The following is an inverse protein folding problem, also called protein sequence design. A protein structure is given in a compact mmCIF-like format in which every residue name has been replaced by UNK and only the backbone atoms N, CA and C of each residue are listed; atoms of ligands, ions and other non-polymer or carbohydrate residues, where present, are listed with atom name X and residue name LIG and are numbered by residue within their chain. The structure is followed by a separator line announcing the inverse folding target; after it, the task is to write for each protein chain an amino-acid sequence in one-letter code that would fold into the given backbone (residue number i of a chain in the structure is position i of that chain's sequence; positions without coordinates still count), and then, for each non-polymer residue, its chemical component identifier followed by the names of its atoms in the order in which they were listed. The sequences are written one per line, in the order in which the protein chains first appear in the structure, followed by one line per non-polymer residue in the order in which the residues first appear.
data_IF_895104741713
#
_entry.id   IF_895104741713
#
_cell.length_a   1.000
_cell.length_b   1.000
_cell.length_c   1.000
_cell.angle_alpha   90.00
_cell.angle_beta   90.00
_cell.angle_gamma   90.00
#
_symmetry.space_group_name_H-M   'P 1'
#
loop_
_entity.id
_entity.type
_entity.pdbx_description
1 polymer ?
#
# COMPACT_ATOMS: atom_id res chain seq x y z
N UNK A 1 -0.78 24.77 10.01
CA UNK A 1 -1.90 23.68 9.67
C UNK A 1 -1.23 22.95 8.06
N UNK A 2 -1.28 23.42 7.23
CA UNK A 2 -0.93 22.17 6.04
C UNK A 2 -0.14 21.64 6.35
N UNK A 3 1.16 21.85 6.89
CA UNK A 3 2.36 21.14 7.43
C UNK A 3 2.13 19.95 8.40
N UNK A 4 1.31 20.41 9.03
CA UNK A 4 1.09 18.91 10.08
C UNK A 4 0.07 18.15 9.72
N UNK A 5 -0.61 18.64 8.47
CA UNK A 5 -1.67 17.73 7.58
C UNK A 5 -0.56 16.34 6.93
N UNK A 6 -0.13 16.91 6.29
CA UNK A 6 1.06 16.11 5.22
C UNK A 6 1.98 14.91 6.44
N UNK A 7 1.84 15.45 7.19
CA UNK A 7 3.08 14.51 8.21
C UNK A 7 3.04 12.89 8.85
N UNK A 8 0.87 13.17 8.98
CA UNK A 8 -0.25 12.35 8.80
C UNK A 8 -0.86 11.26 7.28
N UNK A 9 0.01 11.56 6.46
CA UNK A 9 -0.25 11.46 5.02
C UNK A 9 1.08 10.82 4.56
N UNK A 10 0.97 9.18 4.38
CA UNK A 10 2.18 8.13 3.93
C UNK A 10 1.60 7.91 2.28
N UNK A 11 2.32 8.29 1.33
CA UNK A 11 2.16 7.82 -0.31
C UNK A 11 3.13 6.85 -0.42
N UNK A 12 2.59 5.54 -0.95
CA UNK A 12 3.22 4.11 -1.86
C UNK A 12 3.24 4.72 -2.99
N UNK A 13 4.16 5.38 -4.22
CA UNK A 13 4.05 5.16 -5.54
C UNK A 13 3.59 4.00 -6.27
N UNK A 14 3.81 3.99 -7.34
CA UNK A 14 3.86 2.21 -8.67
C UNK A 14 4.93 2.33 -8.25
N UNK A 15 5.35 0.99 -8.51
CA UNK A 15 7.25 1.01 -8.83
C UNK A 15 7.60 0.71 -9.69
N UNK A 16 6.67 1.57 -11.11
CA UNK A 16 7.41 1.89 -12.31
C UNK A 16 8.30 3.05 -12.18
N UNK A 17 7.85 3.82 -11.01
CA UNK A 17 8.75 5.05 -11.07
C UNK A 17 9.81 5.09 -10.33
N UNK A 18 10.36 3.79 -9.64
CA UNK A 18 11.43 4.13 -8.83
C UNK A 18 12.56 3.58 -9.21
N UNK A 19 13.50 4.22 -9.27
CA UNK A 19 14.89 3.79 -9.12
C UNK A 19 15.97 2.87 -8.39
N UNK A 20 15.78 1.72 -9.24
CA UNK A 20 16.57 0.52 -8.45
C UNK A 20 17.67 0.51 -8.24
N UNK A 21 18.50 1.20 -9.30
CA UNK A 21 20.04 1.48 -9.27
C UNK A 21 20.38 2.29 -8.19
N UNK A 22 20.21 2.81 -7.09
CA UNK A 22 20.42 3.73 -6.20
C UNK A 22 21.20 2.64 -5.23
N UNK A 23 22.25 2.74 -4.58
CA UNK A 23 22.82 1.88 -3.48
C UNK A 23 22.88 2.06 -2.20
N UNK A 24 21.28 1.63 -1.53
CA UNK A 24 21.38 1.66 -0.82
C UNK A 24 20.01 0.17 -0.28
N UNK A 25 20.47 0.17 1.24
CA UNK A 25 20.39 -1.11 1.57
C UNK A 25 18.46 -1.02 2.05
N UNK A 26 18.07 -1.86 2.16
CA UNK A 26 16.59 -1.74 3.07
C UNK A 26 16.19 -1.17 4.14
N UNK A 27 17.14 -1.20 4.79
CA UNK A 27 16.86 -0.48 6.39
C UNK A 27 17.47 0.75 5.59
N UNK A 28 17.99 1.20 5.25
CA UNK A 28 18.50 2.86 4.76
C UNK A 28 16.81 3.29 3.98
N UNK A 29 16.57 2.46 3.44
CA UNK A 29 15.16 3.22 2.43
C UNK A 29 14.09 2.77 2.78
N UNK A 30 13.77 2.09 4.24
CA UNK A 30 12.92 2.35 5.27
C UNK A 30 12.88 3.33 6.09
N UNK A 31 14.55 3.90 6.76
CA UNK A 31 14.92 5.01 7.53
C UNK A 31 14.18 6.52 6.54
N UNK A 32 14.45 6.34 5.42
CA UNK A 32 14.13 7.80 4.86
C UNK A 32 12.55 7.88 4.93
N UNK A 33 11.61 6.92 5.57
CA UNK A 33 10.09 7.07 6.10
C UNK A 33 10.48 8.51 7.16
N UNK A 34 11.33 8.05 8.11
CA UNK A 34 11.83 9.54 9.38
C UNK A 34 12.08 10.70 8.81
N UNK A 35 12.52 10.78 7.58
CA UNK A 35 12.89 12.34 6.92
C UNK A 35 11.70 13.60 6.77
N UNK A 36 10.76 12.78 6.88
CA UNK A 36 9.32 13.79 6.70
C UNK A 36 9.04 14.59 7.60
N UNK A 37 9.46 14.57 9.51
CA UNK A 37 9.13 14.45 10.80
C UNK A 37 10.90 15.01 10.72
N UNK A 38 11.51 15.13 9.89
CA UNK A 38 13.36 15.73 10.48
C UNK A 38 13.42 16.85 9.85
N UNK A 39 13.89 17.49 10.90
CA UNK A 39 14.80 19.12 10.82
C UNK A 39 15.49 18.93 9.78
N UNK A 40 16.14 19.94 8.53
CA UNK A 40 17.36 20.14 7.98
C UNK A 40 18.73 19.32 9.04
N UNK A 41 19.48 18.62 8.15
CA UNK A 41 21.00 18.26 8.75
C UNK A 41 20.79 17.32 10.29
N UNK A 42 19.70 16.74 10.45
CA UNK A 42 19.33 16.21 11.96
C UNK A 42 19.57 14.66 11.20
N UNK A 43 19.95 13.98 12.49
CA UNK A 43 20.30 13.01 12.40
C UNK A 43 19.55 11.60 12.92
N UNK A 44 19.35 10.47 12.47
CA UNK A 44 18.18 9.56 12.97
C UNK A 44 18.96 9.40 14.78
N UNK A 45 18.37 9.20 15.83
CA UNK A 45 18.73 8.70 17.02
C UNK A 45 18.40 6.88 17.34
N UNK A 46 18.64 6.42 18.10
CA UNK A 46 18.64 5.03 18.74
C UNK A 46 17.54 4.76 18.36
N UNK A 47 16.42 5.33 19.12
CA UNK A 47 14.80 4.99 18.78
C UNK A 47 14.66 4.87 17.32
N UNK A 48 15.49 6.05 16.63
CA UNK A 48 14.60 6.06 15.00
C UNK A 48 15.17 5.06 14.42
N UNK A 49 16.14 4.29 14.65
CA UNK A 49 17.13 3.08 14.30
C UNK A 49 15.98 1.60 14.72
N UNK A 50 15.94 2.00 15.70
CA UNK A 50 14.92 1.00 16.75
C UNK A 50 13.27 0.75 15.88
N UNK A 51 12.93 2.10 15.20
CA UNK A 51 11.31 2.01 14.92
C UNK A 51 11.61 1.50 13.61
N UNK A 52 12.87 1.95 12.87
CA UNK A 52 13.24 1.12 11.32
C UNK A 52 13.12 -0.55 11.67
N UNK A 53 13.96 -0.72 12.42
CA UNK A 53 14.22 -2.60 12.56
C UNK A 53 12.97 -2.93 13.19
N UNK A 54 12.16 -2.64 13.37
CA UNK A 54 10.51 -3.20 14.02
C UNK A 54 9.80 -2.94 12.90
N UNK A 55 9.47 -2.18 11.93
CA UNK A 55 9.11 -2.07 10.77
C UNK A 55 9.69 -3.04 9.84
N UNK A 56 11.01 -3.11 9.54
CA UNK A 56 11.69 -4.41 8.99
C UNK A 56 11.01 -5.72 9.36
N UNK A 57 10.97 -5.84 10.56
CA UNK A 57 10.54 -7.10 11.15
C UNK A 57 8.90 -7.07 10.58
N UNK A 58 8.14 -6.43 11.09
CA UNK A 58 6.77 -6.24 10.83
C UNK A 58 6.56 -7.00 9.40
N UNK A 59 7.00 -6.57 8.72
CA UNK A 59 6.82 -6.96 6.69
C UNK A 59 7.56 -8.63 6.47
N UNK A 60 8.49 -8.91 7.88
CA UNK A 60 9.12 -10.02 6.94
C UNK A 60 10.57 -10.38 6.75
N UNK A 61 11.19 -9.08 6.74
CA UNK A 61 12.14 -8.58 5.73
C UNK A 61 13.82 -8.67 6.79
N UNK A 62 13.73 -9.06 8.24
CA UNK A 62 14.39 -8.72 8.98
C UNK A 62 16.19 -9.31 8.32
N UNK A 63 16.19 -11.03 7.67
CA UNK A 63 17.29 -11.14 7.21
C UNK A 63 18.01 -10.38 6.09
N UNK A 64 17.25 -9.84 5.46
CA UNK A 64 17.46 -9.26 4.39
C UNK A 64 17.71 -7.59 4.60
N UNK A 65 17.89 -6.81 6.09
CA UNK A 65 17.45 -5.41 6.50
C UNK A 65 19.05 -5.16 5.59
N UNK A 66 20.37 -5.58 5.33
CA UNK A 66 21.23 -5.14 5.08
C UNK A 66 21.79 -5.46 3.53
N UNK A 67 20.48 -5.84 2.81
CA UNK A 67 20.51 -6.32 1.18
C UNK A 67 20.42 -5.15 0.41
N UNK A 68 21.17 -5.05 -0.75
CA UNK A 68 20.65 -3.74 -1.69
C UNK A 68 19.31 -3.88 -2.08
N UNK A 69 18.66 -2.93 -2.68
CA UNK A 69 17.24 -2.73 -2.86
C UNK A 69 17.06 -3.20 -4.34
N UNK A 70 18.32 -3.23 -4.47
CA UNK A 70 18.21 -3.58 -6.34
C UNK A 70 17.91 -5.24 -6.85
N UNK A 71 18.53 -5.88 -5.48
CA UNK A 71 18.68 -7.40 -5.49
C UNK A 71 17.31 -8.16 -4.89
N UNK A 72 16.37 -7.30 -4.55
CA UNK A 72 14.79 -8.04 -4.29
C UNK A 72 13.89 -8.31 -5.48
N UNK A 73 12.81 -9.12 -5.29
CA UNK A 73 11.69 -9.37 -5.93
C UNK A 73 10.73 -8.11 -5.47
N UNK A 74 9.97 -8.30 -6.88
CA UNK A 74 9.27 -7.63 -6.70
C UNK A 74 7.95 -7.26 -5.85
N UNK A 75 7.64 -8.18 -4.81
CA UNK A 75 7.02 -8.54 -3.57
C UNK A 75 8.04 -8.07 -2.33
N UNK A 76 9.06 -8.30 -2.40
CA UNK A 76 10.17 -8.22 -1.54
C UNK A 76 10.31 -6.51 -1.38
N UNK A 77 9.99 -6.15 -2.45
CA UNK A 77 10.40 -4.41 -2.20
C UNK A 77 9.27 -3.15 -2.11
N UNK A 78 8.28 -4.50 -2.40
CA UNK A 78 6.60 -3.79 -2.05
C UNK A 78 6.56 -3.58 -0.69
N UNK A 79 7.13 -4.56 0.53
CA UNK A 79 7.11 -4.38 1.65
C UNK A 79 8.07 -3.91 1.83
N UNK A 80 9.18 -3.77 1.86
CA UNK A 80 10.09 -2.04 1.87
C UNK A 80 9.42 -0.93 1.77
N UNK A 81 8.59 -0.49 1.06
CA UNK A 81 7.80 0.51 0.43
C UNK A 81 7.12 0.74 2.01
N UNK A 82 6.01 -0.42 2.19
CA UNK A 82 5.42 -0.58 3.21
C UNK A 82 5.79 -0.30 4.65
N UNK A 83 6.84 -0.95 4.89
CA UNK A 83 7.89 -0.72 6.28
C UNK A 83 8.25 0.83 6.40
N UNK A 84 8.57 1.43 5.10
CA UNK A 84 8.56 3.14 5.21
C UNK A 84 7.48 3.63 5.55
N UNK A 85 6.51 3.00 4.95
CA UNK A 85 4.91 4.07 5.36
C UNK A 85 4.91 3.84 7.26
N UNK A 86 5.22 3.10 7.51
CA UNK A 86 5.06 1.93 8.73
C UNK A 86 6.22 3.15 9.80
N UNK A 87 7.28 3.57 9.19
CA UNK A 87 8.25 4.43 10.43
C UNK A 87 8.15 5.97 10.38
N UNK A 88 7.10 6.38 9.36
CA UNK A 88 6.22 7.61 9.11
C UNK A 88 5.12 7.90 10.51
N UNK A 89 4.61 6.62 10.93
CA UNK A 89 3.90 6.59 11.58
C UNK A 89 2.84 7.83 11.45
N UNK A 90 2.22 7.58 10.01
CA UNK A 90 1.01 7.57 9.73
C UNK A 90 -0.62 6.92 10.11
N UNK A 91 -1.12 8.03 10.08
CA UNK A 91 -2.83 7.83 10.21
C UNK A 91 -3.65 7.69 8.64
N UNK A 92 -2.88 7.71 7.38
CA UNK A 92 -3.81 7.86 6.52
C UNK A 92 -2.48 7.23 4.86
N UNK A 93 -2.71 5.96 4.40
CA UNK A 93 -1.68 5.54 3.37
C UNK A 93 -2.50 5.26 2.23
N UNK A 94 -1.87 5.95 1.51
CA UNK A 94 -2.14 5.62 0.06
C UNK A 94 -1.63 4.91 -0.09
N UNK A 95 -1.79 3.88 -1.06
CA UNK A 95 -1.56 2.47 -2.08
C UNK A 95 -1.53 3.20 -3.38
N UNK A 96 -1.05 3.02 -4.32
CA UNK A 96 -1.01 3.19 -5.59
C UNK A 96 -0.57 2.17 -6.53
N UNK A 97 -1.89 1.01 -7.06
CA UNK A 97 -1.07 -0.22 -7.73
C UNK A 97 -0.23 -0.89 -7.21
N UNK A 98 -0.49 -1.14 -5.86
CA UNK A 98 0.62 -1.92 -4.68
C UNK A 98 0.74 -3.42 -5.31
N UNK A 99 0.00 -4.06 -6.00
CA UNK A 99 0.26 -5.78 -6.27
C UNK A 99 0.71 -6.06 -7.90
N UNK A 100 0.86 -4.22 -8.66
CA UNK A 100 1.70 -4.50 -9.55
C UNK A 100 2.76 -5.35 -9.82
N UNK A 101 3.06 -6.46 -10.76
CA UNK A 101 4.47 -7.39 -11.11
C UNK A 101 4.91 -7.98 -9.36
N UNK A 102 3.88 -8.01 -8.78
CA UNK A 102 4.29 -9.09 -7.45
C UNK A 102 3.29 -10.59 -7.58
N UNK A 103 4.17 -11.81 -7.27
CA UNK A 103 3.53 -13.02 -7.42
C UNK A 103 2.38 -13.20 -6.21
N UNK A 104 1.36 -14.18 -5.85
CA UNK A 104 0.09 -14.29 -5.57
C UNK A 104 0.40 -14.37 -3.95
N UNK A 105 1.86 -14.97 -3.91
CA UNK A 105 1.62 -15.00 -2.21
C UNK A 105 2.34 -13.72 -1.39
N UNK A 106 3.13 -12.87 -2.08
CA UNK A 106 3.55 -11.71 -1.72
C UNK A 106 2.50 -10.72 -1.13
N UNK A 107 1.39 -10.69 -2.57
CA UNK A 107 0.06 -10.05 -2.05
C UNK A 107 -0.80 -10.66 -1.17
N UNK A 108 -1.03 -11.66 -0.88
CA UNK A 108 -1.33 -12.22 0.53
C UNK A 108 -0.88 -12.03 1.85
N UNK A 109 0.41 -11.70 1.63
CA UNK A 109 1.10 -11.06 2.90
C UNK A 109 1.23 -9.75 3.10
N UNK A 110 1.05 -9.06 1.84
CA UNK A 110 1.02 -7.58 1.75
C UNK A 110 -0.66 -7.18 2.75
N UNK A 111 -1.93 -8.19 2.26
CA UNK A 111 -3.51 -7.68 2.29
C UNK A 111 -3.07 -8.11 3.54
N UNK A 112 -2.57 -9.57 4.40
CA UNK A 112 -2.44 -9.29 5.88
C UNK A 112 -2.02 -8.46 6.77
N UNK A 113 -0.95 -7.63 6.12
CA UNK A 113 -0.69 -6.03 6.66
C UNK A 113 -1.50 -5.24 6.77
N UNK A 114 -2.32 -4.91 5.48
CA UNK A 114 -3.39 -3.81 5.51
C UNK A 114 -4.12 -4.13 6.43
N UNK A 115 -4.61 -5.52 6.27
CA UNK A 115 -5.84 -5.77 7.23
C UNK A 115 -5.58 -5.26 8.30
N UNK A 116 -3.91 -6.03 9.24
CA UNK A 116 -3.78 -5.54 10.50
C UNK A 116 -3.76 -3.87 11.01
N UNK A 117 -3.45 -3.10 10.16
CA UNK A 117 -2.99 -1.50 9.67
C UNK A 117 -4.44 -0.89 10.03
N UNK A 118 -5.41 -1.80 9.45
CA UNK A 118 -7.16 -0.75 9.48
C UNK A 118 -7.70 -1.85 11.10
N UNK A 119 -7.02 -2.70 11.25
CA UNK A 119 -7.31 -2.95 12.87
C UNK A 119 -6.74 -2.11 13.94
N UNK A 120 -5.98 -1.47 13.51
CA UNK A 120 -5.17 -0.58 14.13
C UNK A 120 -5.45 0.76 14.67
N UNK A 121 -6.42 1.02 13.42
CA UNK A 121 -7.11 2.25 13.17
C UNK A 121 -6.50 3.09 11.92
N UNK A 122 -5.57 2.78 11.49
CA UNK A 122 -5.51 3.58 9.70
C UNK A 122 -6.17 3.59 8.94
N UNK A 123 -6.02 4.36 8.39
CA UNK A 123 -7.20 4.30 7.01
C UNK A 123 -6.45 4.30 5.67
N UNK A 124 -6.80 3.37 4.89
CA UNK A 124 -6.09 2.92 3.90
C UNK A 124 -6.80 3.12 2.24
N UNK A 125 -6.50 4.37 1.74
CA UNK A 125 -6.84 4.29 0.60
C UNK A 125 -6.25 3.33 -0.54
N UNK A 126 -6.63 2.75 -1.42
CA UNK A 126 -5.60 1.96 -2.40
C UNK A 126 -6.71 2.29 -3.76
N UNK A 127 -5.65 2.51 -5.05
CA UNK A 127 -6.08 2.46 -6.53
C UNK A 127 -5.25 1.27 -6.74
N UNK A 128 -6.83 0.52 -6.97
CA UNK A 128 -6.89 -0.70 -7.80
C UNK A 128 -7.82 -1.60 -9.19
N UNK A 129 -7.03 -1.91 -9.76
CA UNK A 129 -7.97 -2.45 -11.53
C UNK A 129 -8.12 -3.63 -11.49
N UNK A 130 -8.01 -4.28 -10.53
CA UNK A 130 -8.77 -6.15 -10.70
C UNK A 130 -9.57 -5.76 -10.14
N UNK A 131 -10.49 -6.06 -10.59
CA UNK A 131 -12.12 -5.67 -10.10
C UNK A 131 -13.11 -7.15 -9.89
N UNK A 132 -12.20 -8.28 -9.95
CA UNK A 132 -12.57 -9.29 -9.45
C UNK A 132 -12.07 -9.52 -7.82
N UNK A 133 -11.38 -8.62 -7.57
CA UNK A 133 -10.67 -8.74 -5.86
C UNK A 133 -11.45 -7.49 -4.77
N UNK A 134 -12.34 -6.78 -5.49
CA UNK A 134 -12.77 -5.45 -4.82
C UNK A 134 -13.53 -5.80 -4.03
N UNK A 135 -14.47 -7.36 -3.71
CA UNK A 135 -15.30 -7.53 -2.75
C UNK A 135 -14.52 -7.97 -1.54
N UNK A 136 -13.27 -9.22 -1.76
CA UNK A 136 -12.57 -9.84 -0.81
C UNK A 136 -11.52 -8.73 0.29
N UNK A 137 -10.98 -7.20 -0.82
CA UNK A 137 -10.49 -6.56 -0.59
C UNK A 137 -10.61 -5.49 0.25
N UNK A 138 -11.98 -4.64 -0.23
CA UNK A 138 -12.37 -3.15 0.55
C UNK A 138 -13.43 -3.20 0.72
N UNK A 139 -13.82 -2.60 1.89
CA UNK A 139 -15.41 -1.98 2.96
C UNK A 139 -15.98 -1.23 2.12
N UNK A 140 -14.80 -0.15 1.40
CA UNK A 140 -15.83 1.17 0.65
C UNK A 140 -15.04 0.86 -0.67
N UNK A 141 -15.67 1.39 -1.12
CA UNK A 141 -15.17 1.87 -3.04
C UNK A 141 -15.53 3.10 -3.76
N UNK A 142 -14.50 3.90 -4.18
CA UNK A 142 -14.95 5.09 -5.01
C UNK A 142 -14.93 4.80 -6.26
N UNK A 143 -16.26 5.06 -7.09
CA UNK A 143 -16.22 4.77 -8.31
C UNK A 143 -15.89 5.63 -9.42
N UNK A 144 -14.54 6.05 -10.18
CA UNK A 144 -13.82 7.25 -10.52
C UNK A 144 -13.95 7.14 -12.31
N UNK A 145 -14.31 8.25 -12.77
CA UNK A 145 -14.51 8.19 -14.47
C UNK A 145 -14.64 9.98 -14.52
N UNK A 146 -13.40 10.58 -15.11
CA UNK A 146 -13.14 11.90 -15.29
C UNK A 146 -13.66 12.79 -13.81
N UNK A 147 -14.30 12.33 -13.18
CA UNK A 147 -14.80 12.36 -12.05
C UNK A 147 -15.47 11.44 -10.91
N UNK A 148 -16.00 11.65 -9.35
CA UNK A 148 -16.34 10.75 -8.50
C UNK A 148 -18.25 10.20 -8.98
N UNK A 149 -18.14 9.10 -9.83
CA UNK A 149 -19.36 8.44 -10.25
C UNK A 149 -20.54 8.11 -8.97
N UNK A 150 -19.63 7.55 -7.93
CA UNK A 150 -20.21 6.76 -7.02
C UNK A 150 -19.14 6.46 -5.78
N UNK A 151 -19.71 6.56 -4.65
CA UNK A 151 -18.88 6.04 -3.36
C UNK A 151 -19.54 5.94 -2.30
N UNK A 152 -19.23 4.62 -1.86
CA UNK A 152 -19.76 3.77 -0.45
C UNK A 152 -19.39 2.52 0.31
N UNK A 153 -20.33 1.96 0.49
CA UNK A 153 -19.81 0.25 1.48
C UNK A 153 -19.78 -0.15 -0.46
N UNK A 154 -18.88 -1.27 -0.29
CA UNK A 154 -18.92 -2.03 -1.47
C UNK A 154 -19.78 -2.56 -1.80
N UNK A 155 -20.50 -3.51 -0.84
CA UNK A 155 -21.79 -4.33 -0.95
C UNK A 155 -22.59 -3.49 -2.04
N UNK A 156 -22.87 -2.55 -1.69
CA UNK A 156 -24.28 -1.14 -1.81
C UNK A 156 -23.85 0.01 -3.04
N UNK A 157 -22.02 -0.07 -3.61
CA UNK A 157 -21.43 0.74 -4.46
C UNK A 157 -21.31 -0.24 -5.79
N UNK A 158 -20.34 -1.23 -5.59
CA UNK A 158 -19.78 -2.10 -6.47
C UNK A 158 -20.85 -2.86 -6.69
N UNK A 159 -21.66 -3.00 -7.75
CA UNK A 159 -22.93 -3.49 -8.43
C UNK A 159 -22.83 -2.90 -9.76
N UNK A 160 -23.38 -4.06 -10.70
CA UNK A 160 -23.02 -4.51 -11.73
C UNK A 160 -23.54 -3.27 -12.78
N UNK A 161 -24.68 -2.30 -12.16
CA UNK A 161 -25.19 -1.16 -13.21
C UNK A 161 -24.07 -0.36 -12.80
N UNK A 162 -23.45 0.23 -11.59
CA UNK A 162 -22.84 1.10 -11.26
C UNK A 162 -21.92 1.22 -12.07
N UNK A 163 -20.95 -0.19 -12.13
CA UNK A 163 -19.89 -0.47 -12.35
C UNK A 163 -20.14 0.05 -14.10
N UNK A 164 -21.08 -0.21 -14.95
CA UNK A 164 -21.17 -0.56 -16.24
C UNK A 164 -21.57 1.27 -16.78
N UNK A 165 -22.04 2.23 -16.17
CA UNK A 165 -22.65 3.32 -15.98
C UNK A 165 -20.84 4.45 -15.66
N UNK A 166 -19.88 3.95 -15.11
CA UNK A 166 -18.84 3.84 -14.74
C UNK A 166 -17.55 3.91 -15.59
N UNK A 167 -18.10 2.60 -16.25
CA UNK A 167 -16.66 2.39 -17.09
C UNK A 167 -17.06 2.15 -18.91
N UNK A 168 -18.12 1.92 -19.00
CA UNK A 168 -18.81 2.04 -20.17
C UNK A 168 -19.18 -0.20 -20.69
N UNK A 169 -19.67 -0.14 -21.40
CA UNK A 169 -20.22 -1.61 -21.81
C UNK A 169 -19.03 -2.57 -21.54
N UNK A 170 -19.76 -4.07 -21.36
CA UNK A 170 -18.74 -5.56 -21.26
C UNK A 170 -17.87 -5.40 -20.11
N UNK A 171 -17.37 -4.80 -18.91
CA UNK A 171 -17.22 -5.01 -17.73
C UNK A 171 -17.35 -6.73 -17.34
N UNK A 172 -16.50 -7.72 -17.92
CA UNK A 172 -16.76 -8.77 -17.05
C UNK A 172 -16.55 -9.02 -15.50
N UNK A 173 -17.55 -8.61 -14.97
CA UNK A 173 -17.46 -8.98 -13.81
C UNK A 173 -17.47 -10.49 -13.39
N UNK A 174 -16.74 -11.81 -13.30
CA UNK A 174 -16.27 -12.94 -12.85
C UNK A 174 -17.24 -12.94 -11.90
N UNK A 175 -18.43 -13.38 -11.29
CA UNK A 175 -19.02 -13.81 -10.09
C UNK A 175 -18.66 -14.94 -10.04
N UNK A 176 -17.65 -14.82 -8.47
CA UNK A 176 -17.45 -16.08 -7.80
C UNK A 176 -18.17 -17.23 -7.77
N UNK A 177 -17.69 -18.28 -8.24
CA UNK A 177 -18.55 -19.19 -8.21
C UNK A 177 -19.58 -19.59 -6.97
N UNK A 178 -20.61 -19.65 -7.75
CA UNK A 178 -21.79 -20.40 -6.48
C UNK A 178 -21.24 -22.08 -7.21
N UNK A 179 -21.02 -22.62 -5.56
CA UNK A 179 -20.39 -24.19 -5.93
C UNK A 179 -21.63 -24.60 -6.65
N UNK A 180 -21.89 -25.74 -7.17
CA UNK A 180 -22.35 -26.42 -7.97
C UNK A 180 -22.11 -28.21 -7.42
N UNK A 181 -23.06 -28.50 -6.68
CA UNK A 181 -23.29 -29.50 -5.86
C UNK A 181 -22.53 -30.86 -6.66
#
# INVERSE_FOLDING_TARGET
EASQSLERIAYVEQKSNLDFTFPITIRECVALGKSVKMKPFQRLNAQDWKDVDEAIEEVGLTELAHRPIGALSGGQFQRVLLARCLVQKADYIFLDEPFVGIDMMSEKVIMTLIRQWKEEGKTILMVHHDLSKVRDYFDQVILVNRGIVDSGKTEETFVPEKIRKTYGGEVFIAQGGAAHE
#
